data_IF_989323774764
#
_entry.id   IF_989323774764
#
_cell.length_a   1.000
_cell.length_b   1.000
_cell.length_c   1.000
_cell.angle_alpha   90.00
_cell.angle_beta   90.00
_cell.angle_gamma   90.00
#
_symmetry.space_group_name_H-M   'P 1'
#
loop_
_entity.id
_entity.type
_entity.pdbx_description
1 polymer ?
#
# COMPACT_ATOMS: atom_id res chain seq x y z
N UNK A 1 -26.84 -1.51 -13.36
CA UNK A 1 -25.55 -0.35 -13.80
C UNK A 1 -24.35 -1.28 -13.00
N UNK A 2 -23.57 -1.42 -14.39
CA UNK A 2 -22.52 -2.17 -14.32
C UNK A 2 -21.67 -1.34 -12.92
N UNK A 3 -20.59 -1.98 -11.87
CA UNK A 3 -19.76 -0.82 -11.64
C UNK A 3 -18.70 -1.11 -12.59
N UNK A 4 -18.58 0.52 -12.29
CA UNK A 4 -16.95 1.20 -12.75
C UNK A 4 -15.98 0.24 -12.22
N UNK A 5 -14.87 0.04 -12.96
CA UNK A 5 -13.73 -0.53 -12.37
C UNK A 5 -12.76 0.16 -13.09
N UNK A 6 -11.93 0.68 -11.83
CA UNK A 6 -10.56 1.66 -12.01
C UNK A 6 -9.29 1.24 -11.34
N UNK A 7 -8.62 1.16 -12.35
CA UNK A 7 -7.39 0.31 -12.10
C UNK A 7 -6.61 1.26 -12.41
N UNK A 8 -5.40 1.35 -11.17
CA UNK A 8 -4.32 2.99 -11.16
C UNK A 8 -2.99 1.87 -10.36
N UNK A 9 -2.16 2.21 -9.94
CA UNK A 9 -0.67 2.01 -9.69
C UNK A 9 0.55 2.97 -9.73
N UNK A 10 1.68 3.08 -9.38
CA UNK A 10 2.67 3.77 -9.40
C UNK A 10 3.81 2.74 -9.10
N UNK A 11 5.30 2.88 -9.62
CA UNK A 11 6.33 2.42 -9.95
C UNK A 11 7.34 3.50 -9.90
N UNK A 12 8.31 3.10 -8.39
CA UNK A 12 9.45 4.24 -8.39
C UNK A 12 10.62 3.41 -8.17
N UNK A 13 12.07 3.77 -9.20
CA UNK A 13 13.19 3.49 -8.72
C UNK A 13 14.04 4.25 -8.18
N UNK A 14 14.66 4.89 -7.33
CA UNK A 14 15.05 5.75 -6.61
C UNK A 14 17.13 5.32 -6.27
N UNK A 15 17.53 6.33 -6.76
CA UNK A 15 18.93 6.69 -7.03
C UNK A 15 19.28 7.24 -5.56
N UNK A 16 20.45 6.52 -4.83
CA UNK A 16 20.98 7.57 -3.37
C UNK A 16 22.70 7.12 -3.70
N UNK A 17 23.03 8.23 -3.46
CA UNK A 17 24.48 8.46 -4.05
C UNK A 17 25.37 8.90 -2.52
N UNK A 18 26.37 8.65 -2.38
CA UNK A 18 26.94 9.15 -1.37
C UNK A 18 27.44 10.70 -1.78
N UNK A 19 27.52 11.66 -0.63
CA UNK A 19 28.20 12.72 -1.35
C UNK A 19 29.99 12.91 -0.51
N UNK A 20 30.25 12.16 0.10
CA UNK A 20 31.26 11.80 0.97
C UNK A 20 32.69 11.04 0.34
N UNK A 21 31.74 9.56 0.00
CA UNK A 21 31.92 8.45 -0.37
C UNK A 21 31.59 8.38 -1.56
N UNK A 22 32.40 7.13 -2.81
CA UNK A 22 31.92 6.26 -3.63
C UNK A 22 30.73 5.41 -3.01
N UNK A 23 30.01 5.33 -2.08
CA UNK A 23 28.93 4.49 -2.13
C UNK A 23 27.70 4.96 -2.98
N UNK A 24 26.90 3.69 -2.87
CA UNK A 24 25.12 3.75 -3.52
C UNK A 24 24.59 3.30 -3.05
N UNK A 25 23.37 3.44 -3.69
CA UNK A 25 22.44 2.45 -2.80
C UNK A 25 20.74 2.68 -4.14
N UNK A 26 20.10 1.58 -4.50
CA UNK A 26 18.94 1.38 -5.05
C UNK A 26 17.97 1.04 -4.08
N UNK A 27 17.00 2.22 -4.44
CA UNK A 27 15.67 1.55 -3.91
C UNK A 27 14.70 1.55 -4.85
N UNK A 28 13.24 0.16 -4.71
CA UNK A 28 12.52 0.46 -4.92
C UNK A 28 11.13 0.01 -4.49
N UNK A 29 10.19 0.55 -5.28
CA UNK A 29 8.96 0.48 -4.55
C UNK A 29 7.93 0.51 -5.91
N UNK A 30 6.56 -0.14 -5.58
CA UNK A 30 5.07 0.31 -6.36
C UNK A 30 4.13 -0.38 -5.68
N UNK A 31 3.08 0.24 -6.14
CA UNK A 31 1.60 -0.24 -5.81
C UNK A 31 0.88 -0.44 -6.67
N UNK A 32 -0.23 -1.42 -6.79
CA UNK A 32 -1.49 -1.36 -7.66
C UNK A 32 -2.45 -1.49 -6.88
N UNK A 33 -3.45 -0.83 -7.47
CA UNK A 33 -4.50 -0.77 -6.72
C UNK A 33 -5.70 -0.90 -7.96
N UNK A 34 -6.96 -1.55 -7.48
CA UNK A 34 -8.57 -1.54 -8.02
C UNK A 34 -9.58 -1.27 -7.12
N UNK A 35 -10.33 -0.61 -7.87
CA UNK A 35 -11.47 0.65 -6.95
C UNK A 35 -12.75 0.33 -7.72
N UNK A 36 -13.10 -0.36 -7.22
CA UNK A 36 -15.05 -0.30 -7.46
C UNK A 36 -15.35 0.85 -6.87
N UNK A 37 -15.98 1.87 -7.71
CA UNK A 37 -16.73 2.54 -7.35
C UNK A 37 -18.47 2.17 -7.39
N UNK A 38 -19.28 2.50 -6.63
CA UNK A 38 -20.97 2.11 -6.35
C UNK A 38 -20.81 0.62 -5.94
N UNK A 39 -20.04 0.04 -5.80
CA UNK A 39 -19.97 -1.55 -5.42
C UNK A 39 -21.22 -1.71 -4.44
N UNK A 40 -21.88 -2.70 -4.82
CA UNK A 40 -22.92 -2.90 -3.99
C UNK A 40 -24.50 -1.87 -3.62
N UNK A 41 -23.92 -0.59 -3.63
CA UNK A 41 -24.86 0.83 -3.54
C UNK A 41 -24.56 1.82 -4.24
N UNK A 42 -25.01 2.67 -4.82
CA UNK A 42 -24.91 3.82 -4.81
C UNK A 42 -24.26 4.72 -3.82
N UNK A 43 -22.69 5.17 -4.13
CA UNK A 43 -21.91 5.70 -3.44
C UNK A 43 -21.00 4.97 -2.41
N UNK A 44 -21.37 4.09 -2.24
CA UNK A 44 -20.01 3.15 -2.10
C UNK A 44 -18.68 2.43 -3.10
N UNK A 45 -17.98 2.55 -2.31
CA UNK A 45 -16.59 2.29 -2.92
C UNK A 45 -16.01 1.22 -2.31
N UNK A 46 -15.65 -0.07 -2.72
CA UNK A 46 -14.32 -1.07 -2.36
C UNK A 46 -13.29 -0.76 -3.36
N UNK A 47 -11.91 -0.99 -2.50
CA UNK A 47 -11.01 -0.72 -3.24
C UNK A 47 -9.87 -2.29 -2.52
N UNK A 48 -9.18 -2.49 -3.38
CA UNK A 48 -7.95 -3.37 -3.37
C UNK A 48 -6.52 -2.85 -3.73
N UNK A 49 -5.93 -3.02 -2.49
CA UNK A 49 -4.35 -2.16 -2.66
C UNK A 49 -3.00 -3.34 -2.72
N UNK A 50 -2.24 -3.81 -3.28
CA UNK A 50 -0.98 -4.11 -3.30
C UNK A 50 0.23 -3.88 -3.63
N UNK A 51 1.34 -3.88 -2.86
CA UNK A 51 2.77 -3.49 -3.53
C UNK A 51 3.69 -4.18 -2.22
N UNK A 52 4.91 -3.00 -3.02
CA UNK A 52 5.93 -3.85 -1.78
C UNK A 52 6.85 -2.38 -1.97
N UNK A 53 6.87 -1.56 0.06
CA UNK A 53 7.34 -0.53 0.72
C UNK A 53 8.67 -0.68 -0.20
N UNK A 54 9.25 0.82 0.45
CA UNK A 54 10.82 0.89 -0.49
C UNK A 54 11.93 -0.09 -0.23
N UNK A 55 12.40 -0.78 -0.83
CA UNK A 55 13.14 -1.83 -0.67
C UNK A 55 14.66 -1.56 -1.42
N UNK A 56 15.69 -1.48 -0.13
CA UNK A 56 17.05 -1.31 -1.20
C UNK A 56 17.58 -2.70 -1.54
N UNK A 57 17.35 -2.27 -3.40
CA UNK A 57 17.84 -3.84 -4.13
C UNK A 57 19.25 -3.74 -4.16
N UNK A 58 19.66 -2.81 -4.06
CA UNK A 58 21.24 -2.97 -4.03
C UNK A 58 22.05 -1.87 -3.35
N UNK A 59 23.16 -1.85 -2.90
CA UNK A 59 23.55 -1.44 -1.80
C UNK A 59 25.58 -1.58 -2.13
N UNK A 60 26.24 -0.46 -2.20
CA UNK A 60 27.42 -0.69 -2.03
C UNK A 60 28.01 -1.32 -0.55
N UNK A 61 27.62 -1.24 0.13
CA UNK A 61 27.93 -2.17 1.75
C UNK A 61 26.37 -3.35 1.52
N UNK A 62 26.90 -4.54 1.22
CA UNK A 62 26.19 -5.52 1.14
C UNK A 62 24.81 -5.86 2.41
N UNK A 63 25.57 -5.70 3.40
CA UNK A 63 24.84 -5.60 5.12
C UNK A 63 23.84 -4.32 4.88
N UNK A 64 23.80 -3.79 3.98
CA UNK A 64 22.33 -2.69 4.13
C UNK A 64 21.28 -2.97 2.95
N UNK A 65 21.36 -4.01 2.26
CA UNK A 65 20.69 -4.50 1.26
C UNK A 65 19.50 -5.54 1.91
N UNK A 66 18.64 -4.87 0.99
CA UNK A 66 17.18 -6.01 1.79
C UNK A 66 17.01 -7.12 1.12
N UNK A 67 17.50 -8.42 1.62
CA UNK A 67 17.56 -9.10 1.45
C UNK A 67 16.23 -10.23 1.48
N UNK A 68 15.03 -10.20 1.87
CA UNK A 68 13.66 -10.21 1.45
C UNK A 68 12.88 -9.32 1.07
N UNK A 69 11.31 -9.85 1.54
CA UNK A 69 10.74 -8.71 0.46
C UNK A 69 9.09 -8.87 1.64
N UNK A 70 9.05 -7.24 1.78
CA UNK A 70 8.02 -6.86 2.48
C UNK A 70 6.65 -6.75 1.42
N UNK A 71 5.50 -7.63 1.52
CA UNK A 71 4.11 -6.87 0.83
C UNK A 71 3.87 -6.35 1.38
N UNK A 72 2.56 -5.27 1.13
CA UNK A 72 1.49 -3.93 1.76
C UNK A 72 0.33 -4.33 0.88
N UNK A 73 -0.22 -5.10 1.51
CA UNK A 73 -2.03 -5.37 1.22
C UNK A 73 -2.31 -4.78 1.83
N UNK A 74 -3.83 -4.08 0.88
CA UNK A 74 -5.13 -3.56 1.60
C UNK A 74 -6.20 -3.67 1.03
N UNK A 75 -7.72 -4.05 2.33
CA UNK A 75 -8.71 -4.09 1.75
C UNK A 75 -9.48 -3.66 2.35
N UNK A 76 -10.12 -2.20 1.52
CA UNK A 76 -11.44 -1.28 2.12
C UNK A 76 -12.61 -1.17 1.56
N UNK A 77 -14.01 -0.84 2.89
CA UNK A 77 -15.02 -0.88 1.97
C UNK A 77 -15.21 0.42 2.42
N UNK A 78 -15.66 1.37 1.63
CA UNK A 78 -16.67 2.37 2.14
C UNK A 78 -18.17 2.45 2.06
N UNK A 79 -18.97 2.33 3.10
CA UNK A 79 -20.38 2.31 2.93
C UNK A 79 -21.08 3.65 3.17
N UNK A 80 -21.55 3.97 2.20
CA UNK A 80 -22.37 5.30 2.34
C UNK A 80 -23.18 5.23 3.18
N UNK A 81 -24.10 5.67 4.18
CA UNK A 81 -25.02 5.69 5.32
C UNK A 81 -26.12 6.66 4.62
N UNK A 82 -26.01 7.75 4.27
CA UNK A 82 -26.71 9.38 3.50
C UNK A 82 -25.48 10.10 3.18
N UNK A 83 -26.14 10.89 2.30
CA UNK A 83 -25.44 11.70 1.72
C UNK A 83 -23.87 12.77 2.17
N UNK A 84 -24.34 12.65 4.04
CA UNK A 84 -23.74 12.91 5.02
C UNK A 84 -22.36 12.50 5.70
N UNK A 85 -22.60 11.22 5.85
CA UNK A 85 -22.09 9.89 7.13
C UNK A 85 -21.56 9.02 5.98
N UNK A 86 -20.34 8.42 6.12
CA UNK A 86 -20.05 7.15 5.44
C UNK A 86 -19.26 6.62 6.24
N UNK A 87 -19.68 5.19 6.53
CA UNK A 87 -18.22 3.99 7.39
C UNK A 87 -17.39 3.72 6.41
N UNK A 88 -16.22 3.68 7.12
CA UNK A 88 -15.34 2.72 5.89
C UNK A 88 -14.64 2.08 6.84
N UNK A 89 -14.48 0.32 6.54
CA UNK A 89 -13.94 -0.53 7.12
C UNK A 89 -13.15 -1.07 6.57
N UNK A 90 -12.16 -1.67 6.76
CA UNK A 90 -10.67 -2.50 5.69
C UNK A 90 -10.22 -2.93 7.07
N UNK A 91 -8.94 -3.48 5.83
CA UNK A 91 -7.64 -3.69 6.64
C UNK A 91 -6.40 -4.23 6.10
N UNK A 92 -5.12 -4.18 6.76
CA UNK A 92 -4.15 -4.43 6.29
C UNK A 92 -3.26 -5.24 6.51
N UNK A 93 -2.50 -5.74 5.85
CA UNK A 93 -1.44 -6.87 5.73
C UNK A 93 0.03 -6.51 5.63
N UNK A 94 0.94 -6.49 6.26
CA UNK A 94 2.32 -6.24 6.36
C UNK A 94 2.88 -7.78 6.32
N UNK A 95 3.54 -8.07 5.51
CA UNK A 95 4.18 -9.38 5.61
C UNK A 95 5.85 -9.25 5.67
N UNK A 96 6.74 -9.62 6.60
CA UNK A 96 7.97 -9.72 6.78
C UNK A 96 8.43 -8.04 7.00
N UNK A 97 8.04 -7.63 7.62
CA UNK A 97 8.20 -5.87 8.04
C UNK A 97 9.60 -5.87 8.13
N UNK A 98 10.09 -4.49 7.53
CA UNK A 98 11.48 -4.20 6.65
C UNK A 98 12.17 -4.94 6.62
N UNK A 99 11.62 -5.91 5.16
CA UNK A 99 12.09 -6.33 4.47
C UNK A 99 12.98 -7.75 5.51
N UNK A 100 12.78 -8.25 6.33
CA UNK A 100 12.80 -9.57 6.85
C UNK A 100 12.04 -10.43 6.89
N UNK A 101 12.31 -11.53 6.88
CA UNK A 101 11.54 -12.50 7.03
C UNK A 101 11.43 -13.50 8.21
N UNK A 102 12.32 -13.60 8.75
CA UNK A 102 12.20 -13.32 10.69
C UNK A 102 10.95 -12.43 11.45
N UNK A 103 10.59 -11.65 10.63
CA UNK A 103 9.50 -10.23 11.58
C UNK A 103 8.50 -11.29 11.14
N UNK A 104 7.24 -11.39 12.23
CA UNK A 104 5.97 -11.73 12.06
C UNK A 104 5.12 -10.86 11.64
N UNK A 105 4.28 -11.36 10.59
CA UNK A 105 3.58 -10.12 9.68
C UNK A 105 2.50 -9.54 10.91
N UNK A 106 2.18 -8.37 10.36
CA UNK A 106 1.58 -7.71 11.14
C UNK A 106 -0.13 -7.60 10.14
N UNK A 107 -0.91 -7.30 11.01
CA UNK A 107 -2.81 -7.65 10.68
C UNK A 107 -3.25 -5.97 11.50
N UNK A 108 -3.63 -5.30 10.80
CA UNK A 108 -4.52 -4.12 11.06
C UNK A 108 -5.36 -4.18 10.27
N UNK A 109 -6.70 -4.09 11.87
CA UNK A 109 -7.81 -3.62 11.26
C UNK A 109 -8.18 -2.34 11.29
N UNK A 110 -9.15 -1.46 10.98
CA UNK A 110 -9.57 -0.05 10.32
C UNK A 110 -11.26 0.16 10.16
N UNK A 111 -11.15 0.80 11.22
CA UNK A 111 -12.54 1.78 10.96
C UNK A 111 -12.69 3.12 10.64
N UNK A 112 -12.76 3.73 9.90
CA UNK A 112 -13.28 5.46 10.08
C UNK A 112 -14.40 5.46 9.40
N UNK A 113 -15.10 7.00 10.47
CA UNK A 113 -16.49 7.55 10.09
C UNK A 113 -16.49 8.81 9.57
N UNK A 114 -16.73 9.51 8.59
CA UNK A 114 -16.60 10.04 7.97
C UNK A 114 -18.02 11.29 7.85
N UNK A 115 -18.18 12.81 8.28
CA UNK A 115 -19.22 13.61 8.47
C UNK A 115 -19.04 14.39 7.46
N UNK A 116 -20.05 15.30 6.95
CA UNK A 116 -19.90 16.35 5.84
C UNK A 116 -20.79 17.38 6.38
N UNK A 117 -20.54 18.38 6.64
CA UNK A 117 -21.50 19.67 7.13
C UNK A 117 -21.54 20.65 5.93
#
# INVERSE_FOLDING_TARGET
MTPKVVVSGWFDYMFADSEVSDDDARVLNFAANVVFPDLGKKGNIGALVFGIPPKVVSNSISANEDRDTSFHIEALYRHQLTSNIAITSGGIVITNPEHNSSNDTIFVGVVRTTFKF
#
